data_IF_474047755174
#
_entry.id   IF_474047755174
#
_cell.length_a   1.000
_cell.length_b   1.000
_cell.length_c   1.000
_cell.angle_alpha   90.00
_cell.angle_beta   90.00
_cell.angle_gamma   90.00
#
_symmetry.space_group_name_H-M   'P 1'
#
loop_
_entity.id
_entity.type
_entity.pdbx_description
1 polymer ?
#
# COMPACT_ATOMS: atom_id res chain seq x y z
N UNK A 1 81.01 5.37 30.27
CA UNK A 1 79.50 5.31 29.58
C UNK A 1 78.77 5.66 30.92
N UNK A 2 78.56 7.36 31.12
CA UNK A 2 78.11 8.40 31.89
C UNK A 2 77.00 8.05 32.41
N UNK A 3 76.74 7.58 33.73
CA UNK A 3 75.82 7.31 34.81
C UNK A 3 74.17 7.59 33.91
N UNK A 4 74.66 8.86 33.42
CA UNK A 4 73.26 9.62 33.03
C UNK A 4 73.01 8.81 31.44
N UNK A 5 73.85 8.31 30.65
CA UNK A 5 73.45 7.75 29.54
C UNK A 5 73.02 6.07 29.65
N UNK A 6 73.38 5.58 30.67
CA UNK A 6 72.41 3.82 31.06
C UNK A 6 71.36 4.70 31.72
N UNK A 7 71.08 5.71 32.31
CA UNK A 7 69.70 5.61 32.97
C UNK A 7 68.65 5.61 31.92
N UNK A 8 69.41 6.89 30.81
CA UNK A 8 68.06 7.17 29.65
C UNK A 8 68.16 6.03 28.71
N UNK A 9 69.03 5.09 28.62
CA UNK A 9 68.85 3.42 27.30
C UNK A 9 67.84 2.90 28.45
N UNK A 10 67.82 2.51 30.11
CA UNK A 10 66.93 2.20 30.61
C UNK A 10 65.17 2.78 30.67
N UNK A 11 65.36 3.93 30.70
CA UNK A 11 64.01 4.69 30.79
C UNK A 11 63.61 4.56 29.49
N UNK A 12 64.33 4.67 28.24
CA UNK A 12 63.94 4.44 26.79
C UNK A 12 63.84 2.86 26.40
N UNK A 13 64.33 2.11 27.02
CA UNK A 13 63.70 0.80 26.76
C UNK A 13 62.48 -0.05 28.00
N UNK A 14 62.14 0.79 28.72
CA UNK A 14 60.88 0.99 29.58
C UNK A 14 59.99 1.35 29.15
N UNK A 15 59.93 2.27 28.31
CA UNK A 15 59.21 3.01 27.64
C UNK A 15 58.95 2.41 26.10
N UNK A 16 59.55 1.91 25.58
CA UNK A 16 59.67 1.06 24.46
C UNK A 16 58.56 -0.16 24.34
N UNK A 17 58.71 -1.07 25.84
CA UNK A 17 58.34 -2.52 26.11
C UNK A 17 56.89 -2.08 26.57
N UNK A 18 56.49 -0.77 27.20
CA UNK A 18 54.97 -0.68 28.00
C UNK A 18 54.17 0.15 26.52
N UNK A 19 54.74 0.91 25.71
CA UNK A 19 54.10 1.06 24.62
C UNK A 19 53.83 -0.22 23.88
N UNK A 20 54.75 -1.49 23.54
CA UNK A 20 54.03 -2.88 23.00
C UNK A 20 53.30 -3.28 23.48
N UNK A 21 53.48 -3.60 25.01
CA UNK A 21 52.54 -4.03 25.68
C UNK A 21 51.02 -3.13 25.33
N UNK A 22 50.63 -1.92 25.90
CA UNK A 22 49.39 -1.24 25.17
C UNK A 22 49.00 -1.53 23.67
N UNK A 23 49.76 -1.42 22.85
CA UNK A 23 49.69 -1.86 21.83
C UNK A 23 49.17 -3.54 21.41
N UNK A 24 49.52 -4.14 21.84
CA UNK A 24 48.95 -5.37 22.25
C UNK A 24 47.94 -5.88 23.34
N UNK A 25 47.87 -5.10 23.99
CA UNK A 25 46.38 -4.90 25.09
C UNK A 25 45.10 -4.28 23.85
N UNK A 26 45.59 -3.64 22.54
CA UNK A 26 44.09 -3.03 21.70
C UNK A 26 43.80 -2.19 22.42
N UNK A 27 44.35 -1.10 23.15
CA UNK A 27 44.03 -0.45 23.32
C UNK A 27 44.08 1.00 22.26
N UNK A 28 45.06 0.78 21.25
CA UNK A 28 45.02 1.84 20.06
C UNK A 28 44.08 1.28 18.55
N UNK A 29 43.23 1.59 18.92
CA UNK A 29 42.44 1.05 17.59
C UNK A 29 41.58 -0.04 17.81
N UNK A 30 40.29 -0.59 18.89
CA UNK A 30 39.48 -1.34 18.07
C UNK A 30 38.65 -0.49 17.08
N UNK A 31 38.82 -1.01 15.72
CA UNK A 31 37.95 -0.39 14.96
C UNK A 31 36.30 -0.92 15.27
N UNK A 32 36.15 0.70 15.65
CA UNK A 32 34.69 1.09 15.72
C UNK A 32 33.47 0.11 14.35
N UNK A 33 33.67 -0.94 14.54
CA UNK A 33 32.49 -1.36 13.39
C UNK A 33 31.86 -0.82 13.16
N UNK A 34 31.71 -0.74 11.93
CA UNK A 34 30.10 0.04 11.38
C UNK A 34 28.95 -0.05 12.38
N UNK A 35 28.70 0.82 12.81
CA UNK A 35 27.43 0.95 13.22
C UNK A 35 26.09 1.29 12.10
N UNK A 36 25.30 -0.54 12.31
CA UNK A 36 24.51 -0.58 11.63
C UNK A 36 22.86 -0.65 12.33
N UNK A 37 22.16 -0.20 11.44
CA UNK A 37 21.11 -0.10 12.48
C UNK A 37 20.52 -1.26 11.72
N UNK A 38 19.72 -2.08 12.16
CA UNK A 38 19.03 -2.86 11.95
C UNK A 38 17.40 -2.72 13.08
N UNK A 39 16.51 -3.55 12.27
CA UNK A 39 15.14 -3.68 12.50
C UNK A 39 14.62 -4.98 12.43
N UNK A 40 13.69 -5.76 13.42
CA UNK A 40 13.23 -6.89 13.55
C UNK A 40 11.90 -7.07 12.61
N UNK A 41 12.16 -7.85 11.88
CA UNK A 41 11.03 -8.13 10.86
C UNK A 41 9.47 -8.54 11.08
N UNK A 42 8.79 -7.80 10.90
CA UNK A 42 7.27 -8.02 11.67
C UNK A 42 6.23 -8.70 10.62
N UNK A 43 5.30 -9.20 11.21
CA UNK A 43 4.80 -9.91 10.16
C UNK A 43 3.32 -8.58 10.42
N UNK A 44 2.84 -8.10 9.02
CA UNK A 44 1.70 -7.16 9.01
C UNK A 44 0.62 -6.96 8.08
N UNK A 45 -0.77 -7.10 8.93
CA UNK A 45 -1.82 -7.56 7.44
C UNK A 45 -1.93 -6.06 6.76
N UNK A 46 -1.51 -6.55 5.70
CA UNK A 46 -1.82 -5.41 4.88
C UNK A 46 -3.21 -5.19 4.10
N UNK A 47 -4.28 -4.51 4.39
CA UNK A 47 -5.61 -4.39 4.04
C UNK A 47 -5.60 -3.27 3.02
N UNK A 48 -5.64 -3.61 1.51
CA UNK A 48 -5.51 -2.89 0.57
C UNK A 48 -6.96 -2.88 0.14
N UNK A 49 -7.55 -1.30 0.96
CA UNK A 49 -9.22 -1.19 -0.03
C UNK A 49 -9.44 -1.10 -1.51
N UNK A 50 -9.55 -1.62 -2.38
CA UNK A 50 -9.68 -1.59 -3.35
C UNK A 50 -11.53 -0.64 -3.93
N UNK A 51 -11.45 0.31 -3.89
CA UNK A 51 -12.99 0.90 -4.47
C UNK A 51 -13.20 0.88 -5.94
N UNK A 52 -14.24 -0.12 -5.85
CA UNK A 52 -14.74 -0.34 -7.17
C UNK A 52 -16.00 0.79 -7.39
N UNK A 53 -15.99 1.94 -8.38
CA UNK A 53 -17.10 2.48 -8.70
C UNK A 53 -17.42 1.78 -9.85
N UNK A 54 -18.71 1.65 -9.82
CA UNK A 54 -20.11 0.70 -10.88
C UNK A 54 -21.15 1.71 -11.04
N UNK A 55 -21.67 1.93 -12.10
CA UNK A 55 -23.34 2.07 -12.03
C UNK A 55 -23.83 0.96 -11.92
N UNK A 56 -24.90 1.28 -11.45
CA UNK A 56 -26.22 0.42 -11.43
C UNK A 56 -27.18 0.60 -13.16
N UNK A 57 -27.47 -0.63 -13.71
CA UNK A 57 -28.28 -0.80 -14.66
C UNK A 57 -29.21 -1.74 -14.24
N UNK A 58 -30.37 -1.19 -14.60
CA UNK A 58 -31.53 -2.66 -14.94
C UNK A 58 -30.85 -3.96 -15.73
N UNK A 59 -31.06 -4.78 -14.95
CA UNK A 59 -30.57 -6.25 -16.13
C UNK A 59 -31.41 -6.53 -17.09
N UNK A 60 -32.91 -6.04 -17.07
CA UNK A 60 -33.54 -5.99 -17.94
C UNK A 60 -34.62 -5.09 -18.44
N UNK A 61 -34.13 -4.08 -19.61
CA UNK A 61 -34.82 -2.90 -20.08
C UNK A 61 -35.69 -2.92 -21.54
N UNK A 62 -37.04 -2.99 -21.29
CA UNK A 62 -37.94 -3.36 -22.38
C UNK A 62 -38.59 -1.68 -22.91
N UNK A 63 -38.24 -1.33 -23.81
CA UNK A 63 -39.21 0.00 -24.32
C UNK A 63 -40.24 -0.52 -25.03
N UNK A 64 -41.35 -0.77 -24.37
CA UNK A 64 -43.20 -1.02 -25.40
C UNK A 64 -42.90 0.60 -26.19
N UNK A 65 -43.05 0.22 -27.23
CA UNK A 65 -43.47 0.77 -28.12
C UNK A 65 -44.90 -0.01 -29.22
N UNK A 66 -45.78 1.33 -29.79
CA UNK A 66 -46.64 0.69 -30.47
C UNK A 66 -46.05 0.50 -32.06
N UNK A 67 -47.17 -1.18 -32.35
CA UNK A 67 -46.54 -1.80 -33.73
C UNK A 67 -47.42 -0.82 -34.53
N UNK A 68 -48.90 0.29 -34.35
CA UNK A 68 -49.16 0.91 -35.32
C UNK A 68 -49.17 2.33 -34.93
N UNK A 69 -49.06 3.26 -35.81
CA UNK A 69 -49.87 4.62 -35.62
C UNK A 69 -51.21 4.55 -35.25
N UNK A 70 -51.46 5.49 -34.41
CA UNK A 70 -52.84 5.80 -34.17
C UNK A 70 -52.73 6.49 -32.65
N UNK A 71 -54.14 6.85 -32.31
CA UNK A 71 -54.60 7.58 -31.25
C UNK A 71 -54.59 6.68 -29.88
N UNK A 72 -53.83 6.92 -28.74
CA UNK A 72 -54.09 6.30 -27.34
C UNK A 72 -55.75 6.70 -27.01
N UNK A 73 -56.14 5.47 -27.14
CA UNK A 73 -57.56 5.74 -26.57
C UNK A 73 -58.04 5.47 -24.95
N UNK A 74 -57.11 4.56 -24.46
CA UNK A 74 -57.18 3.96 -22.81
C UNK A 74 -55.59 4.17 -22.47
N UNK A 75 -55.66 4.74 -21.70
CA UNK A 75 -54.25 4.20 -20.40
C UNK A 75 -54.42 3.85 -19.28
N UNK A 76 -54.27 2.31 -18.89
CA UNK A 76 -54.41 1.30 -17.55
C UNK A 76 -53.31 2.00 -16.90
N UNK A 77 -52.23 2.69 -16.94
CA UNK A 77 -51.15 2.53 -15.94
C UNK A 77 -50.46 3.88 -16.17
N UNK A 78 -50.29 4.14 -14.65
CA UNK A 78 -49.81 5.29 -14.21
C UNK A 78 -48.06 5.24 -14.41
N UNK A 79 -47.37 6.35 -14.02
CA UNK A 79 -45.87 6.57 -13.97
C UNK A 79 -45.38 5.89 -12.61
N UNK A 80 -44.69 4.89 -12.15
CA UNK A 80 -44.07 4.41 -11.04
C UNK A 80 -45.06 3.06 -10.81
N UNK A 81 -46.36 2.78 -11.56
CA UNK A 81 -46.82 1.43 -11.36
C UNK A 81 -45.95 0.53 -11.34
N UNK A 82 -46.45 -0.39 -10.80
CA UNK A 82 -45.74 -2.03 -11.34
C UNK A 82 -46.40 -2.64 -11.73
N UNK A 83 -46.17 -3.30 -12.94
CA UNK A 83 -46.99 -4.04 -13.87
C UNK A 83 -46.60 -5.67 -14.49
N UNK A 84 -47.17 -6.30 -14.64
CA UNK A 84 -47.28 -7.76 -14.68
C UNK A 84 -47.25 -8.43 -16.71
N UNK A 85 -46.23 -9.22 -16.59
CA UNK A 85 -46.18 -9.57 -18.45
C UNK A 85 -47.55 -10.03 -18.27
N UNK A 86 -48.27 -9.37 -19.69
CA UNK A 86 -49.39 -10.01 -19.90
C UNK A 86 -50.01 -8.99 -19.48
N UNK A 87 -50.71 -7.99 -18.80
CA UNK A 87 -50.79 -6.96 -18.39
C UNK A 87 -51.47 -5.63 -19.64
N UNK A 88 -52.65 -5.19 -19.55
CA UNK A 88 -52.78 -4.37 -20.81
C UNK A 88 -52.00 -2.97 -20.22
N UNK A 89 -51.33 -2.28 -21.15
CA UNK A 89 -50.51 -0.87 -20.74
C UNK A 89 -51.76 0.23 -21.32
N UNK A 90 -51.76 -0.02 -22.63
CA UNK A 90 -52.48 1.09 -23.34
C UNK A 90 -53.17 0.42 -24.80
N UNK A 91 -54.72 0.61 -25.03
CA UNK A 91 -55.04 0.75 -25.65
C UNK A 91 -55.05 1.79 -27.17
N UNK A 92 -54.91 1.38 -28.46
CA UNK A 92 -54.26 2.42 -29.71
C UNK A 92 -55.31 1.96 -30.70
N UNK A 93 -56.12 3.64 -31.30
CA UNK A 93 -57.35 3.16 -32.26
C UNK A 93 -56.00 3.07 -33.31
N UNK A 94 -56.21 2.65 -34.36
CA UNK A 94 -55.58 2.47 -35.61
C UNK A 94 -56.40 3.29 -36.19
N UNK A 95 -56.13 4.52 -37.18
CA UNK A 95 -56.28 4.98 -37.82
C UNK A 95 -56.12 4.79 -39.29
N UNK A 96 -56.73 3.36 -39.53
CA UNK A 96 -56.26 3.39 -41.41
C UNK A 96 -57.10 2.98 -41.99
#
# INVERSE_FOLDING_TARGET
MNKTTKWILIGTGLLLVLLVVLSKMGVFGKAEGTKVTAEKVTVRTLIEVVNASGKIYPEIEEKVSPDISGEITELTVQEGDTVKKGQLLARIYADV
#
